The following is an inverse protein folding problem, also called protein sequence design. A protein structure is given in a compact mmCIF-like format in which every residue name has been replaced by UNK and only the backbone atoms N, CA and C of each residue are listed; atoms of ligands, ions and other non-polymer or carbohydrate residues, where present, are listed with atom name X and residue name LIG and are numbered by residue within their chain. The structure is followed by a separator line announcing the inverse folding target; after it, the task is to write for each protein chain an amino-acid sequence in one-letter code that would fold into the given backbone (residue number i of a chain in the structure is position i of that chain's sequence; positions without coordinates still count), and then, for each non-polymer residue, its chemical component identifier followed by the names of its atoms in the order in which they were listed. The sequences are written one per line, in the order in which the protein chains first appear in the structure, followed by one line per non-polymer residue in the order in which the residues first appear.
data_IF_411316573660
#
_entry.id   IF_411316573660
#
_cell.length_a   1.000
_cell.length_b   1.000
_cell.length_c   1.000
_cell.angle_alpha   90.00
_cell.angle_beta   90.00
_cell.angle_gamma   90.00
#
_symmetry.space_group_name_H-M   'P 1'
#
loop_
_entity.id
_entity.type
_entity.pdbx_description
1 polymer ?
#
# COMPACT_ATOMS: atom_id res chain seq x y z
N UNK A 1 -3.24 10.79 -36.46
CA UNK A 1 -2.07 11.69 -35.98
C UNK A 1 -2.52 11.48 -34.38
N UNK A 2 -2.07 10.12 -34.54
CA UNK A 2 -2.13 9.92 -32.61
C UNK A 2 -0.79 9.58 -32.20
N UNK A 3 -0.66 10.64 -31.20
CA UNK A 3 1.05 10.73 -30.38
C UNK A 3 0.80 9.30 -29.44
N UNK A 4 2.01 8.78 -29.76
CA UNK A 4 2.28 7.68 -28.70
C UNK A 4 2.52 7.93 -27.49
N UNK A 5 1.80 7.48 -26.71
CA UNK A 5 1.33 7.56 -24.83
C UNK A 5 2.57 7.02 -24.84
N UNK A 6 3.56 7.50 -24.78
CA UNK A 6 4.67 6.24 -23.80
C UNK A 6 4.21 6.15 -22.74
N UNK A 7 3.62 4.95 -22.07
CA UNK A 7 3.52 4.57 -21.11
C UNK A 7 4.24 4.95 -20.14
N UNK A 8 3.94 6.11 -18.97
CA UNK A 8 4.64 6.54 -18.35
C UNK A 8 5.49 5.24 -16.80
N UNK A 9 6.09 4.74 -17.43
CA UNK A 9 6.22 3.44 -15.94
C UNK A 9 6.44 3.92 -15.12
N UNK A 10 5.99 3.45 -14.23
CA UNK A 10 6.22 3.97 -12.71
C UNK A 10 7.38 3.57 -12.36
N UNK A 11 8.09 4.50 -11.86
CA UNK A 11 9.69 4.53 -12.10
C UNK A 11 9.55 3.83 -10.97
N UNK A 12 9.68 3.10 -9.97
CA UNK A 12 9.84 2.41 -8.66
C UNK A 12 11.48 2.42 -8.60
N UNK A 13 11.87 3.18 -7.35
CA UNK A 13 13.27 3.01 -6.79
C UNK A 13 14.12 1.87 -6.59
N UNK A 14 15.52 2.53 -7.31
CA UNK A 14 16.37 1.17 -7.76
C UNK A 14 16.67 -0.05 -6.76
N UNK A 15 16.48 -1.49 -6.80
CA UNK A 15 17.14 -2.60 -5.95
C UNK A 15 18.63 -1.88 -6.13
N UNK A 16 19.25 -2.76 -4.41
CA UNK A 16 20.67 -2.35 -4.89
C UNK A 16 21.14 -3.76 -5.95
N UNK A 17 20.41 -4.72 -6.49
CA UNK A 17 20.87 -5.53 -7.59
C UNK A 17 20.37 -5.09 -8.68
N UNK A 18 19.87 -4.12 -8.65
CA UNK A 18 19.87 -3.23 -10.09
C UNK A 18 20.93 -2.73 -10.40
N UNK A 19 21.16 -1.58 -8.92
CA UNK A 19 22.69 -0.92 -9.39
C UNK A 19 23.73 -1.95 -9.81
N UNK A 20 23.87 -2.87 -8.87
CA UNK A 20 25.11 -3.81 -8.87
C UNK A 20 24.65 -4.35 -10.02
N UNK A 21 23.89 -4.97 -10.84
CA UNK A 21 24.11 -5.56 -12.05
C UNK A 21 24.25 -4.35 -13.22
N UNK A 22 23.73 -3.11 -13.25
CA UNK A 22 23.99 -2.06 -13.77
C UNK A 22 25.74 -2.04 -14.00
N UNK A 23 26.45 -1.89 -12.74
CA UNK A 23 27.81 -1.64 -12.86
C UNK A 23 28.82 -2.83 -13.54
N UNK A 24 28.06 -4.39 -12.84
CA UNK A 24 28.58 -5.53 -13.89
C UNK A 24 28.45 -5.09 -14.74
N UNK A 25 27.39 -5.28 -15.93
CA UNK A 25 26.89 -4.53 -17.23
C UNK A 25 27.86 -3.54 -17.95
N UNK A 26 28.03 -2.29 -16.95
CA UNK A 26 28.84 -1.55 -17.54
C UNK A 26 30.78 -1.57 -17.97
N UNK A 27 31.11 -2.75 -17.08
CA UNK A 27 32.55 -3.33 -16.63
C UNK A 27 32.25 -4.32 -17.90
N UNK A 28 31.66 -4.84 -18.23
CA UNK A 28 31.50 -6.23 -19.13
C UNK A 28 31.85 -5.09 -20.75
N UNK A 29 30.66 -4.06 -20.59
CA UNK A 29 30.99 -3.27 -22.17
C UNK A 29 31.79 -2.16 -22.26
N UNK A 30 32.90 -2.13 -21.17
CA UNK A 30 33.60 -1.17 -21.30
C UNK A 30 34.57 -1.45 -22.55
N UNK A 31 34.73 -0.69 -23.38
CA UNK A 31 35.98 -0.50 -24.57
C UNK A 31 36.80 0.68 -24.67
N UNK A 32 37.63 0.44 -25.38
CA UNK A 32 38.40 2.42 -25.29
C UNK A 32 37.95 3.25 -25.99
N UNK A 33 36.65 2.69 -26.63
CA UNK A 33 36.09 3.74 -27.05
C UNK A 33 34.78 4.10 -26.25
N UNK A 34 34.73 3.05 -25.39
CA UNK A 34 33.30 3.35 -24.30
C UNK A 34 33.82 3.08 -23.03
N UNK A 35 34.41 4.09 -22.62
CA UNK A 35 34.97 4.52 -21.11
C UNK A 35 33.66 3.38 -19.93
N UNK A 36 33.74 3.29 -18.66
CA UNK A 36 32.84 2.51 -17.81
C UNK A 36 31.68 3.17 -17.59
N UNK A 37 31.79 5.31 -17.54
CA UNK A 37 31.46 6.07 -17.07
C UNK A 37 29.69 5.99 -18.33
N UNK A 38 30.12 5.82 -19.47
CA UNK A 38 29.54 5.99 -20.74
C UNK A 38 28.47 4.79 -20.60
N UNK A 39 29.17 3.67 -20.40
CA UNK A 39 28.76 2.41 -20.66
C UNK A 39 27.59 2.20 -19.34
N UNK A 40 28.03 2.99 -17.80
CA UNK A 40 27.08 2.95 -16.93
C UNK A 40 25.88 4.10 -17.07
N UNK A 41 25.95 4.83 -17.77
CA UNK A 41 24.68 6.03 -17.98
C UNK A 41 24.06 4.95 -19.10
N UNK A 42 24.62 4.39 -20.24
CA UNK A 42 23.60 3.53 -21.17
C UNK A 42 22.87 2.50 -20.13
N UNK A 43 23.44 1.82 -18.97
CA UNK A 43 22.16 1.05 -18.45
C UNK A 43 21.66 1.32 -17.36
N UNK A 44 21.99 3.12 -17.27
CA UNK A 44 20.86 3.58 -16.39
C UNK A 44 19.59 4.24 -17.31
N UNK A 45 20.30 4.29 -18.54
CA UNK A 45 19.13 4.73 -19.34
C UNK A 45 18.07 3.49 -19.37
N UNK A 46 18.63 2.54 -19.76
CA UNK A 46 17.81 1.00 -20.35
C UNK A 46 17.31 0.72 -18.80
N UNK A 47 17.35 1.02 -18.02
CA UNK A 47 16.59 0.79 -15.99
C UNK A 47 15.83 2.22 -16.36
N UNK A 48 15.54 3.36 -17.41
CA UNK A 48 14.86 4.10 -17.04
C UNK A 48 15.06 5.39 -16.34
N UNK A 49 16.42 5.59 -16.10
CA UNK A 49 17.10 6.47 -15.47
C UNK A 49 17.80 7.84 -16.28
N UNK A 50 17.99 8.82 -16.30
CA UNK A 50 18.71 9.85 -17.04
C UNK A 50 20.11 9.40 -17.06
N UNK A 51 20.68 9.19 -15.86
CA UNK A 51 22.20 9.03 -15.24
C UNK A 51 22.47 8.01 -14.56
N UNK A 52 23.88 7.65 -14.60
CA UNK A 52 23.94 6.17 -13.59
C UNK A 52 24.22 7.43 -12.06
N UNK A 53 23.92 8.49 -12.27
CA UNK A 53 24.21 9.62 -10.71
C UNK A 53 22.96 9.45 -10.07
N UNK A 54 21.63 9.62 -11.16
CA UNK A 54 20.41 9.56 -10.54
C UNK A 54 20.25 8.35 -10.09
N UNK A 55 20.66 7.13 -10.99
CA UNK A 55 20.47 5.88 -10.83
C UNK A 55 20.95 5.29 -9.12
N UNK A 56 22.11 5.93 -9.04
CA UNK A 56 22.75 5.62 -7.38
C UNK A 56 21.93 6.57 -6.44
N UNK A 57 21.74 8.16 -6.67
CA UNK A 57 20.91 8.77 -5.58
C UNK A 57 19.49 7.98 -5.11
N UNK A 58 18.85 7.58 -6.21
CA UNK A 58 17.59 6.93 -5.93
C UNK A 58 18.06 5.67 -5.36
N UNK A 59 18.62 4.90 -5.47
CA UNK A 59 19.23 3.35 -4.36
C UNK A 59 19.29 4.20 -3.20
N UNK A 60 20.14 5.14 -3.21
CA UNK A 60 20.71 5.74 -1.82
C UNK A 60 19.42 5.77 -1.12
N UNK A 61 18.02 6.57 -1.55
CA UNK A 61 17.13 6.99 -0.74
C UNK A 61 16.41 6.07 -0.93
N UNK A 62 16.17 4.83 -1.79
CA UNK A 62 15.32 3.55 -0.77
C UNK A 62 16.18 2.85 0.47
N UNK A 63 17.74 3.06 0.05
CA UNK A 63 18.51 2.37 1.51
C UNK A 63 18.57 2.90 2.37
N UNK A 64 18.11 4.62 2.70
CA UNK A 64 18.05 4.90 4.04
C UNK A 64 16.67 4.61 4.71
N UNK A 65 15.75 4.29 4.09
CA UNK A 65 14.15 3.74 4.52
C UNK A 65 14.33 2.67 4.71
N UNK A 66 15.46 1.79 4.50
CA UNK A 66 15.15 0.03 5.01
C UNK A 66 15.21 -0.14 5.96
N UNK A 67 13.77 -1.11 6.64
CA UNK A 67 14.00 -1.46 7.81
C UNK A 67 12.56 -0.58 8.98
N UNK A 68 12.22 1.01 7.97
CA UNK A 68 11.00 1.57 8.49
C UNK A 68 10.14 0.78 8.00
N UNK A 69 9.02 0.87 9.51
CA UNK A 69 7.48 0.90 9.77
C UNK A 69 6.81 0.65 8.96
N UNK A 70 6.85 1.86 7.96
CA UNK A 70 5.53 1.74 6.61
C UNK A 70 7.08 1.93 5.75
N UNK A 71 7.43 0.89 4.76
CA UNK A 71 7.90 0.45 3.93
C UNK A 71 8.35 1.51 2.45
N UNK A 72 9.01 2.42 2.20
CA UNK A 72 9.35 2.56 0.75
C UNK A 72 9.75 1.60 -0.13
N UNK A 73 8.73 1.60 -1.29
CA UNK A 73 9.15 0.80 -2.63
C UNK A 73 9.06 -0.78 -2.36
N UNK A 74 8.51 -1.41 -1.26
CA UNK A 74 8.55 -2.49 -0.77
C UNK A 74 8.78 -3.57 -2.13
N UNK A 75 8.83 -4.91 -2.03
CA UNK A 75 8.76 -5.87 -2.67
C UNK A 75 7.29 -6.30 -2.79
N UNK A 76 6.32 -5.91 -3.33
CA UNK A 76 5.31 -6.83 -3.92
C UNK A 76 5.01 -7.88 -4.19
N UNK A 77 4.11 -8.70 -4.10
CA UNK A 77 3.76 -10.15 -4.92
C UNK A 77 3.77 -9.63 -6.16
N UNK A 78 3.84 -10.60 -7.08
CA UNK A 78 3.49 -10.37 -8.85
C UNK A 78 1.60 -9.97 -9.03
N UNK A 79 1.25 -9.42 -9.71
CA UNK A 79 0.18 -8.49 -9.53
C UNK A 79 -0.63 -8.32 -8.57
N UNK A 80 -0.35 -7.97 -7.27
CA UNK A 80 -0.38 -7.40 -6.40
C UNK A 80 -1.37 -6.45 -6.35
N UNK A 81 -1.66 -5.14 -7.09
CA UNK A 81 -2.95 -4.37 -7.57
C UNK A 81 -3.99 -5.13 -8.85
N UNK A 82 -3.45 -6.03 -8.93
CA UNK A 82 -4.85 -7.33 -10.17
C UNK A 82 -5.27 -7.83 -9.57
N UNK A 83 -4.86 -8.63 -8.50
CA UNK A 83 -5.16 -9.73 -7.62
C UNK A 83 -6.53 -9.18 -6.74
N UNK A 84 -8.07 -10.24 -6.76
CA UNK A 84 -9.19 -10.03 -5.81
C UNK A 84 -8.83 -9.97 -4.61
N UNK A 85 -9.52 -9.10 -3.90
CA UNK A 85 -8.66 -9.36 -2.09
C UNK A 85 -9.20 -11.12 -1.53
N UNK A 86 -10.61 -11.63 -2.12
CA UNK A 86 -10.81 -13.00 -1.82
C UNK A 86 -9.92 -14.31 -2.62
N UNK A 87 -9.27 -13.28 -3.68
CA UNK A 87 -8.35 -14.64 -4.21
C UNK A 87 -6.74 -14.61 -3.53
N UNK A 88 -6.60 -14.01 -3.18
CA UNK A 88 -5.09 -14.02 -2.01
C UNK A 88 -5.37 -14.84 -0.93
N UNK A 89 -3.86 -15.43 -1.01
CA UNK A 89 -3.59 -16.81 0.51
C UNK A 89 -3.66 -15.64 1.47
N UNK A 90 -3.91 -16.44 2.33
CA UNK A 90 -4.04 -15.99 3.98
C UNK A 90 -2.47 -15.49 4.03
N UNK A 91 -1.46 -16.05 3.96
CA UNK A 91 -0.04 -15.48 4.25
C UNK A 91 0.02 -14.14 3.76
N UNK A 92 -0.52 -13.82 2.21
CA UNK A 92 -0.53 -12.38 1.75
C UNK A 92 -1.36 -11.25 2.44
N UNK A 93 -2.61 -11.90 2.88
CA UNK A 93 -3.17 -11.13 3.63
C UNK A 93 -2.58 -11.11 5.21
N UNK A 94 -2.18 -11.90 5.89
CA UNK A 94 -1.26 -11.41 6.94
C UNK A 94 0.09 -10.38 6.69
N UNK A 95 0.59 -10.62 5.78
CA UNK A 95 1.38 -9.66 5.42
C UNK A 95 1.08 -8.47 5.21
N UNK A 96 -0.20 -8.35 4.39
CA UNK A 96 -0.16 -6.78 3.99
C UNK A 96 -1.65 -6.37 4.33
N UNK A 97 -2.39 -6.97 5.05
CA UNK A 97 -3.63 -6.31 5.43
C UNK A 97 -3.39 -5.38 6.54
N UNK A 98 -4.16 -3.88 6.33
CA UNK A 98 -4.11 -3.16 7.01
C UNK A 98 -2.88 -2.42 7.49
N UNK A 99 -1.79 -2.60 6.33
CA UNK A 99 0.00 -2.49 6.25
C UNK A 99 -0.03 -1.81 5.50
N UNK A 100 0.03 -0.29 5.72
CA UNK A 100 0.30 0.67 4.89
C UNK A 100 2.04 0.86 3.89
N UNK A 101 2.42 1.27 2.65
CA UNK A 101 3.46 1.24 2.24
C UNK A 101 3.49 2.44 1.51
N UNK A 102 4.51 2.83 1.29
CA UNK A 102 4.99 4.07 0.00
C UNK A 102 5.07 3.34 -0.90
N UNK A 103 4.54 4.17 -2.06
CA UNK A 103 5.32 4.13 -3.58
C UNK A 103 5.47 5.64 -4.12
N UNK A 104 7.22 4.98 -4.93
CA UNK A 104 7.38 6.33 -5.42
C UNK A 104 6.79 6.78 -6.83
N UNK A 105 6.97 8.23 -7.44
CA UNK A 105 6.21 8.04 -8.55
C UNK A 105 7.11 8.79 -9.79
N UNK A 106 7.11 8.66 -10.82
CA UNK A 106 7.84 9.24 -11.79
C UNK A 106 7.92 10.52 -11.84
N UNK A 107 7.17 11.82 -10.91
CA UNK A 107 7.12 13.19 -10.95
C UNK A 107 8.19 13.75 -9.49
N UNK A 108 8.63 12.58 -9.10
CA UNK A 108 8.90 12.65 -7.71
C UNK A 108 8.08 12.66 -6.34
N UNK A 109 7.20 13.09 -6.36
CA UNK A 109 5.79 12.64 -5.54
C UNK A 109 6.33 11.07 -4.74
N UNK A 110 5.43 11.25 -3.93
CA UNK A 110 5.14 9.81 -3.26
C UNK A 110 4.10 9.25 -2.30
N UNK A 111 3.34 8.03 -3.47
CA UNK A 111 1.75 7.76 -2.78
C UNK A 111 1.89 6.45 -1.75
N UNK A 112 0.66 7.17 -0.81
CA UNK A 112 0.73 6.18 0.69
C UNK A 112 -0.27 5.33 0.04
N UNK A 113 -0.11 4.11 0.33
CA UNK A 113 -1.52 3.21 -0.05
C UNK A 113 -1.30 2.11 1.12
N UNK A 114 -2.06 1.09 0.72
CA UNK A 114 -2.28 -0.20 1.86
C UNK A 114 -3.52 -0.89 1.54
N UNK A 115 -3.29 -2.38 1.41
CA UNK A 115 -4.59 -2.89 1.13
C UNK A 115 -5.66 -3.35 2.61
N UNK A 116 -6.47 -2.47 2.43
CA UNK A 116 -7.18 -2.60 3.87
C UNK A 116 -8.58 -2.97 3.33
N UNK A 117 -9.29 -3.58 2.57
CA UNK A 117 -10.57 -3.74 1.77
C UNK A 117 -11.06 -2.07 1.34
N UNK A 118 -10.44 -1.02 1.07
CA UNK A 118 -11.31 0.01 0.62
C UNK A 118 -11.58 0.01 -0.96
N UNK A 119 -10.72 -0.61 -1.56
CA UNK A 119 -10.55 -1.30 -2.88
C UNK A 119 -11.01 -2.77 -2.57
N UNK A 120 -11.56 -3.03 -3.77
CA UNK A 120 -11.62 -4.75 -3.96
C UNK A 120 -10.68 -5.59 -4.51
N UNK A 121 -10.54 -4.81 -5.43
CA UNK A 121 -9.20 -5.72 -6.57
C UNK A 121 -7.79 -5.30 -6.44
N UNK A 122 -7.20 -4.16 -5.28
CA UNK A 122 -6.48 -3.77 -5.46
C UNK A 122 -5.61 -2.85 -4.35
N UNK A 123 -4.55 -2.67 -3.38
CA UNK A 123 -4.51 -1.74 -2.47
C UNK A 123 -5.39 -0.31 -2.70
N UNK A 124 -5.67 0.40 -1.76
CA UNK A 124 -6.22 1.16 -1.60
C UNK A 124 -5.47 2.24 -1.25
N UNK A 125 -6.04 3.46 -2.91
CA UNK A 125 -4.99 4.96 -2.03
C UNK A 125 -5.20 5.62 -1.21
N UNK A 126 -4.44 6.24 -0.23
CA UNK A 126 -4.50 6.95 0.87
C UNK A 126 -4.17 8.24 0.51
N UNK A 127 -3.61 8.47 -0.27
CA UNK A 127 -3.15 9.75 -0.81
C UNK A 127 -1.46 9.91 -1.46
N UNK A 128 -0.79 11.33 -2.07
CA UNK A 128 0.44 11.52 -2.71
C UNK A 128 0.28 12.66 -1.57
N UNK A 129 2.14 12.67 -1.64
CA UNK A 129 2.99 13.74 -0.40
C UNK A 129 3.97 14.39 -1.21
N UNK A 130 5.12 15.09 -0.39
CA UNK A 130 6.10 15.35 -1.99
C UNK A 130 7.19 14.60 -1.08
N UNK A 131 7.20 14.65 0.23
CA UNK A 131 8.39 13.49 0.63
C UNK A 131 7.98 12.52 1.36
N UNK A 132 8.75 11.41 1.56
CA UNK A 132 8.55 10.61 2.66
C UNK A 132 8.29 10.61 3.61
N UNK A 133 8.77 11.49 4.22
CA UNK A 133 8.35 11.23 5.93
C UNK A 133 6.55 11.83 5.67
N UNK A 134 6.25 12.81 4.84
CA UNK A 134 4.94 13.23 4.84
C UNK A 134 3.81 12.27 4.22
N UNK A 135 4.78 11.70 3.14
CA UNK A 135 3.69 10.26 2.77
C UNK A 135 3.63 9.25 3.88
N UNK A 136 4.32 9.14 4.51
CA UNK A 136 4.26 8.07 6.24
C UNK A 136 2.97 8.98 7.02
N UNK A 137 3.58 9.75 7.16
CA UNK A 137 2.29 10.89 8.09
C UNK A 137 0.85 10.35 7.95
N UNK A 138 0.81 10.49 6.44
CA UNK A 138 -0.66 10.63 5.83
C UNK A 138 -0.85 9.23 5.65
N UNK A 139 0.13 8.34 5.86
CA UNK A 139 -0.67 6.66 5.32
C UNK A 139 -1.13 6.63 7.26
N UNK A 140 -0.28 6.68 8.02
CA UNK A 140 -0.49 6.97 9.42
C UNK A 140 -1.91 6.73 9.67
N UNK A 141 -2.75 8.31 9.21
CA UNK A 141 -3.64 9.23 9.39
C UNK A 141 -4.63 8.54 9.02
N UNK A 142 -4.33 8.44 7.36
CA UNK A 142 -5.59 7.61 7.03
C UNK A 142 -5.81 6.02 6.95
N UNK A 143 -5.01 5.15 7.55
CA UNK A 143 -4.89 3.65 7.77
C UNK A 143 -5.86 3.92 8.88
N UNK A 144 -5.04 4.75 10.28
CA UNK A 144 -6.22 5.03 11.20
C UNK A 144 -7.84 5.30 11.34
N UNK A 145 -8.36 6.55 10.61
CA UNK A 145 -9.43 6.73 9.77
C UNK A 145 -10.43 5.85 9.46
N UNK A 146 -9.47 4.90 8.59
CA UNK A 146 -10.24 3.81 8.34
C UNK A 146 -10.67 2.55 9.00
N UNK A 147 -9.59 2.58 9.95
CA UNK A 147 -9.80 1.17 10.78
C UNK A 147 -10.61 1.89 12.01
N UNK A 148 -10.93 2.77 12.17
CA UNK A 148 -12.07 3.27 12.99
C UNK A 148 -13.51 3.64 12.35
N UNK A 149 -13.67 3.80 11.32
CA UNK A 149 -15.10 3.79 10.23
C UNK A 149 -15.18 2.23 10.26
N UNK A 150 -14.12 1.21 10.49
CA UNK A 150 -14.43 0.35 9.56
C UNK A 150 -14.49 -0.56 11.04
N UNK A 151 -14.48 -0.44 11.98
CA UNK A 151 -14.94 -1.44 13.06
C UNK A 151 -16.05 -0.39 14.02
N UNK A 152 -16.39 0.08 13.32
CA UNK A 152 -17.52 1.02 14.17
C UNK A 152 -18.95 -0.11 13.73
N UNK A 153 -20.03 -0.33 14.42
CA UNK A 153 -21.06 -1.60 14.51
C UNK A 153 -21.95 -0.68 13.19
N UNK A 154 -22.76 -1.51 12.38
CA UNK A 154 -23.80 -1.16 11.68
C UNK A 154 -24.89 -1.82 11.94
N UNK A 155 -25.79 -1.18 11.62
CA UNK A 155 -27.48 -2.30 11.87
C UNK A 155 -27.68 -2.97 10.19
N UNK A 156 -27.99 -4.28 10.39
CA UNK A 156 -28.68 -4.68 9.74
C UNK A 156 -29.51 -5.61 10.20
N UNK A 157 -30.76 -4.98 9.15
CA UNK A 157 -32.50 -5.60 9.11
C UNK A 157 -32.58 -6.52 8.18
N UNK A 158 -33.07 -7.99 9.11
CA UNK A 158 -33.45 -9.08 8.65
C UNK A 158 -34.52 -8.90 7.74
N UNK A 159 -35.03 -10.07 7.27
CA UNK A 159 -36.20 -10.55 6.38
C UNK A 159 -37.52 -10.48 7.50
N UNK A 160 -37.54 -10.69 8.82
CA UNK A 160 -38.39 -11.12 9.51
C UNK A 160 -38.55 -9.29 10.48
N UNK A 161 -37.77 -8.26 10.10
CA UNK A 161 -37.93 -6.95 10.74
C UNK A 161 -37.44 -6.54 11.71
N UNK A 162 -36.35 -7.62 12.00
CA UNK A 162 -35.52 -7.32 13.83
C UNK A 162 -34.36 -6.92 12.54
N UNK A 163 -33.28 -6.42 13.85
CA UNK A 163 -32.11 -5.93 13.49
C UNK A 163 -31.17 -6.51 14.61
N UNK A 164 -30.06 -6.55 13.45
CA UNK A 164 -28.81 -7.24 13.93
C UNK A 164 -27.97 -6.45 14.17
N UNK A 165 -26.78 -5.92 15.31
CA UNK A 165 -25.80 -4.74 15.36
C UNK A 165 -24.39 -5.82 14.79
N UNK A 166 -23.86 -5.00 14.42
CA UNK A 166 -22.79 -5.95 13.41
C UNK A 166 -21.60 -4.90 13.05
N UNK A 167 -20.43 -5.69 13.52
CA UNK A 167 -19.24 -5.17 12.71
C UNK A 167 -19.14 -6.08 11.68
N UNK A 168 -18.82 -5.44 10.50
CA UNK A 168 -18.67 -6.36 9.36
C UNK A 168 -17.00 -6.61 9.11
N UNK A 169 -16.72 -7.60 8.44
CA UNK A 169 -15.61 -8.03 8.48
C UNK A 169 -14.75 -7.31 7.32
N UNK A 170 -13.54 -6.50 7.72
CA UNK A 170 -12.92 -6.15 6.43
C UNK A 170 -11.83 -6.56 5.48
N UNK A 171 -11.25 -7.75 6.44
CA UNK A 171 -10.57 -8.70 5.74
C UNK A 171 -11.83 -10.30 5.05
N UNK A 172 -11.30 -10.32 3.76
CA UNK A 172 -12.20 -11.68 3.37
C UNK A 172 -12.26 -13.11 3.75
N UNK A 173 -11.48 -13.38 4.90
CA UNK A 173 -11.21 -14.80 5.85
C UNK A 173 -11.40 -14.48 7.07
N UNK A 174 -12.00 -13.24 7.26
CA UNK A 174 -13.25 -13.22 8.30
C UNK A 174 -14.19 -12.57 8.34
N UNK A 175 -14.83 -13.36 9.47
CA UNK A 175 -16.40 -13.00 9.79
C UNK A 175 -16.73 -12.30 10.06
N UNK A 176 -18.24 -11.93 9.87
CA UNK A 176 -18.46 -10.52 10.66
C UNK A 176 -18.97 -10.75 12.49
N UNK A 177 -18.58 -10.08 12.96
CA UNK A 177 -18.90 -9.89 14.21
C UNK A 177 -20.53 -9.47 14.62
N UNK A 178 -21.30 -9.83 15.32
CA UNK A 178 -22.65 -9.64 15.75
C UNK A 178 -22.37 -9.50 17.29
N UNK A 179 -22.86 -8.11 17.48
CA UNK A 179 -22.63 -7.34 19.01
C UNK A 179 -23.77 -7.48 19.54
N UNK A 180 -25.21 -7.79 18.66
CA UNK A 180 -26.51 -7.89 19.21
C UNK A 180 -27.49 -8.29 18.12
N UNK A 181 -28.01 -8.98 18.59
CA UNK A 181 -28.87 -9.65 17.82
C UNK A 181 -30.52 -9.75 17.69
N UNK A 182 -31.68 -9.43 16.84
CA UNK A 182 -32.86 -9.85 17.06
C UNK A 182 -33.61 -8.53 17.88
N UNK A 183 -32.82 -7.45 17.57
CA UNK A 183 -33.39 -5.95 18.26
C UNK A 183 -34.32 -5.57 17.52
N UNK A 184 -35.12 -5.06 18.26
CA UNK A 184 -36.56 -4.29 17.50
C UNK A 184 -35.56 -2.93 16.83
N UNK A 185 -36.32 -2.93 15.54
CA UNK A 185 -35.66 -0.96 15.09
C UNK A 185 -35.58 0.03 16.35
N UNK A 186 -36.59 0.08 17.28
CA UNK A 186 -36.79 1.31 17.98
C UNK A 186 -35.19 0.69 19.44
N UNK A 187 -34.92 -0.53 19.71
CA UNK A 187 -33.72 -0.89 20.90
C UNK A 187 -32.37 -0.22 20.15
N UNK A 188 -32.21 -0.53 18.74
CA UNK A 188 -30.98 -0.08 17.85
C UNK A 188 -29.93 1.04 18.72
N UNK A 189 -30.57 2.31 18.86
CA UNK A 189 -29.46 3.63 19.38
C UNK A 189 -29.64 3.03 20.91
N UNK A 190 -30.17 2.87 21.73
CA UNK A 190 -30.16 2.45 23.01
C UNK A 190 -29.04 1.45 22.82
N UNK A 191 -28.87 0.09 22.47
CA UNK A 191 -27.98 -0.96 22.18
C UNK A 191 -26.89 -0.21 22.18
N UNK A 192 -26.47 0.08 20.85
CA UNK A 192 -25.37 0.44 20.30
C UNK A 192 -24.79 2.04 20.81
N UNK A 193 -25.37 2.76 22.17
CA UNK A 193 -24.93 3.75 22.36
C UNK A 193 -24.29 2.93 24.51
N UNK A 194 -24.91 1.56 25.04
CA UNK A 194 -24.43 0.86 25.71
C UNK A 194 -23.29 0.49 25.55
N UNK A 195 -23.11 -0.35 24.20
CA UNK A 195 -21.71 -1.02 23.70
C UNK A 195 -20.96 0.12 23.74
N UNK A 196 -20.84 1.58 23.16
CA UNK A 196 -19.79 2.75 23.52
C UNK A 196 -19.06 2.68 24.92
N UNK A 197 -19.91 2.72 25.84
CA UNK A 197 -19.88 3.15 27.51
C UNK A 197 -18.87 1.72 27.65
N UNK A 198 -19.24 0.70 27.31
CA UNK A 198 -18.98 -0.65 27.91
C UNK A 198 -17.74 -0.52 27.73
N UNK A 199 -16.99 -0.21 26.23
CA UNK A 199 -15.26 -0.39 25.56
C UNK A 199 -14.11 0.22 26.04
N UNK A 200 -14.12 1.11 27.07
CA UNK A 200 -13.41 2.23 27.38
C UNK A 200 -12.51 1.19 28.59
N UNK A 201 -12.80 -0.18 29.25
CA UNK A 201 -11.99 -1.11 30.05
C UNK A 201 -11.37 -1.77 29.31
N UNK A 202 -10.13 -1.28 28.68
CA UNK A 202 -8.71 -2.15 28.55
C UNK A 202 -8.97 -3.61 27.67
N UNK A 203 -7.76 -3.48 26.26
CA UNK A 203 -6.77 -4.13 26.12
C UNK A 203 -5.55 -3.62 26.47
N UNK A 204 -4.97 -4.50 27.69
CA UNK A 204 -3.62 -4.79 27.49
C UNK A 204 -2.91 -5.13 26.13
#
# INVERSE_FOLDING_TARGET
MFTDGVLMTERKLPTNSLLTRAKREAKQNTTPDKPYTQALDEQAQMAGYPDWRTLAMANGLRNAHEGDDIPLDPVLPPNFDQTPNEDRSEKELDKWWNKPFIVSRSDGSFEARALNGGAWDRSTYLGTAATVEEARALARIKQKEWIEITSQPIACMRADGLVDLVIMATRPDWENTVLASALQPDEVNAVRDKLKVGGGRGRK
#
